data_IF_615882473912
#
_entry.id   IF_615882473912
#
_cell.length_a   1.000
_cell.length_b   1.000
_cell.length_c   1.000
_cell.angle_alpha   90.00
_cell.angle_beta   90.00
_cell.angle_gamma   90.00
#
_symmetry.space_group_name_H-M   'P 1'
#
loop_
_entity.id
_entity.type
_entity.pdbx_description
1 polymer ?
#
# COMPACT_ATOMS: atom_id res chain seq x y z
N UNK A 1 40.37 25.65 29.11
CA UNK A 1 39.41 24.94 29.79
C UNK A 1 37.98 25.08 29.37
N UNK A 2 37.73 23.85 28.19
CA UNK A 2 36.85 23.70 27.80
C UNK A 2 35.53 22.93 28.53
N UNK A 3 34.93 23.08 29.48
CA UNK A 3 33.87 22.27 30.14
C UNK A 3 33.64 23.14 31.79
N UNK A 4 32.62 24.24 31.53
CA UNK A 4 32.17 24.77 32.39
C UNK A 4 31.03 23.36 33.42
N UNK A 5 31.35 23.71 34.10
CA UNK A 5 31.15 22.04 35.24
C UNK A 5 29.46 22.11 35.76
N UNK A 6 28.54 22.29 35.17
CA UNK A 6 27.36 22.99 35.67
C UNK A 6 25.96 22.95 35.09
N UNK A 7 25.80 21.88 33.97
CA UNK A 7 24.59 21.54 33.46
C UNK A 7 24.85 20.22 32.73
N UNK A 8 24.98 18.74 33.67
CA UNK A 8 24.97 17.72 32.94
C UNK A 8 23.25 17.81 32.88
N UNK A 9 22.75 17.70 32.16
CA UNK A 9 21.14 16.84 32.36
C UNK A 9 20.92 15.55 31.89
N UNK A 10 21.04 14.91 32.60
CA UNK A 10 20.53 13.59 32.95
C UNK A 10 18.89 13.51 32.33
N UNK A 11 19.17 12.89 30.70
CA UNK A 11 17.48 12.90 30.54
C UNK A 11 17.17 10.67 30.66
N UNK A 12 15.89 10.71 31.26
CA UNK A 12 15.30 9.37 31.61
C UNK A 12 14.94 8.59 30.34
N UNK A 13 15.51 7.70 30.31
CA UNK A 13 15.27 6.39 29.19
C UNK A 13 13.74 7.04 28.22
N UNK A 14 12.54 6.93 28.99
CA UNK A 14 11.24 6.98 28.37
C UNK A 14 11.33 8.67 27.82
N UNK A 15 11.85 9.63 28.00
CA UNK A 15 12.11 11.05 26.96
C UNK A 15 12.41 10.46 26.21
N UNK A 16 14.07 10.09 26.29
CA UNK A 16 14.54 9.64 25.20
C UNK A 16 13.90 8.98 24.26
N UNK A 17 13.20 7.70 24.31
CA UNK A 17 12.20 6.62 23.76
C UNK A 17 11.24 7.80 23.10
N UNK A 18 10.78 8.58 23.84
CA UNK A 18 9.60 8.98 23.40
C UNK A 18 10.33 10.47 21.99
N UNK A 19 11.34 11.39 22.32
CA UNK A 19 11.95 11.64 21.36
C UNK A 19 12.37 10.85 20.32
N UNK A 20 13.11 10.12 20.25
CA UNK A 20 13.02 9.03 19.19
C UNK A 20 11.72 8.44 18.22
N UNK A 21 11.07 8.03 18.78
CA UNK A 21 9.25 7.78 18.26
C UNK A 21 9.10 9.45 17.52
N UNK A 22 9.10 10.58 18.53
CA UNK A 22 8.51 11.54 17.53
C UNK A 22 8.93 12.18 16.78
N UNK A 23 10.36 11.58 16.45
CA UNK A 23 11.23 12.27 15.52
C UNK A 23 11.34 11.65 14.20
N UNK A 24 10.67 9.44 14.69
CA UNK A 24 10.53 9.18 13.73
C UNK A 24 9.05 9.49 12.68
N UNK A 25 7.80 9.55 13.43
CA UNK A 25 6.90 10.47 13.14
C UNK A 25 6.54 11.56 12.11
N UNK A 26 7.89 12.48 12.34
CA UNK A 26 8.01 13.47 12.04
C UNK A 26 7.45 14.42 12.66
N UNK A 27 7.07 14.38 13.76
CA UNK A 27 6.15 15.20 15.01
C UNK A 27 7.79 15.97 15.58
N UNK A 28 7.75 17.15 15.85
CA UNK A 28 8.43 17.57 16.20
C UNK A 28 8.91 17.65 17.71
N UNK A 29 10.13 17.50 18.30
CA UNK A 29 10.43 17.13 19.86
C UNK A 29 10.37 18.86 20.25
N UNK A 30 10.51 18.95 22.05
CA UNK A 30 10.73 20.05 22.40
C UNK A 30 11.62 20.08 23.01
N UNK A 31 12.44 18.75 23.30
CA UNK A 31 13.90 18.35 23.55
C UNK A 31 14.91 19.64 22.56
N UNK A 32 15.39 20.45 23.02
CA UNK A 32 16.42 21.25 22.50
C UNK A 32 17.82 20.67 22.82
N UNK A 33 18.80 20.12 21.88
CA UNK A 33 20.07 19.91 22.40
C UNK A 33 21.09 21.18 22.26
N UNK A 34 21.80 20.99 23.81
CA UNK A 34 22.42 22.10 24.43
C UNK A 34 23.86 22.85 23.67
N UNK A 35 24.35 21.03 22.96
CA UNK A 35 25.95 21.02 22.99
C UNK A 35 25.87 20.99 21.51
N UNK A 36 26.93 21.41 20.86
CA UNK A 36 26.89 21.37 19.24
C UNK A 36 27.46 19.65 18.41
N UNK A 37 27.62 19.02 19.44
CA UNK A 37 28.01 17.75 18.91
C UNK A 37 26.90 16.33 18.86
N UNK A 38 25.94 16.54 20.06
CA UNK A 38 24.29 16.89 20.20
C UNK A 38 24.24 17.09 18.89
N UNK A 39 23.44 18.36 18.47
CA UNK A 39 23.00 18.50 17.21
C UNK A 39 23.46 18.05 16.03
N UNK A 40 24.82 17.83 15.90
CA UNK A 40 25.22 17.33 14.74
C UNK A 40 24.67 15.55 14.78
N UNK A 41 24.49 14.92 15.65
CA UNK A 41 24.40 13.70 15.93
C UNK A 41 22.68 13.73 15.58
N UNK A 42 21.48 14.42 15.82
CA UNK A 42 20.55 14.86 15.45
C UNK A 42 19.76 14.97 14.14
N UNK A 43 20.65 15.68 13.46
CA UNK A 43 20.89 16.39 12.29
C UNK A 43 20.83 15.05 11.42
N UNK A 44 21.83 14.40 12.17
CA UNK A 44 22.46 12.72 10.52
C UNK A 44 21.07 12.43 11.29
N UNK A 45 21.00 11.86 12.48
CA UNK A 45 19.41 10.95 12.57
C UNK A 45 18.36 11.10 11.82
N UNK A 46 18.07 12.93 11.98
CA UNK A 46 16.95 13.17 11.39
C UNK A 46 17.08 13.17 9.28
N UNK A 47 18.43 13.46 9.21
CA UNK A 47 18.32 13.07 7.86
C UNK A 47 18.35 11.31 7.08
N UNK A 48 19.01 10.58 8.15
CA UNK A 48 18.67 9.17 8.09
C UNK A 48 17.20 8.52 8.10
N UNK A 49 16.50 9.20 8.69
CA UNK A 49 15.13 8.90 8.73
C UNK A 49 14.06 9.76 8.17
N UNK A 50 14.82 10.74 7.63
CA UNK A 50 14.01 11.22 6.14
C UNK A 50 14.24 10.71 5.35
N UNK A 51 15.69 9.67 5.22
CA UNK A 51 15.46 8.93 3.88
C UNK A 51 14.92 7.68 4.13
N UNK A 52 15.22 7.04 5.19
CA UNK A 52 14.58 6.03 5.52
C UNK A 52 12.85 5.63 5.08
N UNK A 53 11.90 7.06 5.62
CA UNK A 53 10.65 7.38 5.14
C UNK A 53 10.25 7.84 3.77
N UNK A 54 11.24 8.09 3.38
CA UNK A 54 11.10 8.62 1.69
C UNK A 54 11.57 7.26 1.26
N UNK A 55 12.30 6.40 1.29
CA UNK A 55 12.39 5.05 0.41
C UNK A 55 11.05 4.32 0.90
N UNK A 56 10.56 4.35 1.69
CA UNK A 56 9.27 3.03 2.91
C UNK A 56 8.16 3.74 1.65
N UNK A 57 7.96 4.88 2.15
CA UNK A 57 6.85 6.05 1.14
C UNK A 57 6.96 5.05 0.09
N UNK A 58 8.01 5.20 -1.38
CA UNK A 58 8.24 5.31 -2.48
C UNK A 58 7.25 3.82 -2.87
N UNK A 59 8.59 3.07 -1.79
CA UNK A 59 8.14 1.86 -2.33
C UNK A 59 6.47 0.96 -2.39
N UNK A 60 6.07 1.70 -0.84
CA UNK A 60 4.63 1.95 -0.74
C UNK A 60 3.37 2.16 -2.08
N UNK A 61 4.18 3.26 -2.25
CA UNK A 61 3.35 3.40 -3.31
C UNK A 61 3.48 3.19 -4.59
N UNK A 62 4.67 2.66 -4.81
CA UNK A 62 4.45 2.25 -6.09
C UNK A 62 4.04 0.55 -6.17
N UNK A 63 3.44 -0.06 -5.15
CA UNK A 63 2.81 -1.13 -4.74
C UNK A 63 1.25 -0.71 -4.43
N UNK A 64 1.18 0.31 -4.24
CA UNK A 64 -0.26 0.60 -3.94
C UNK A 64 -1.42 1.14 -5.95
N UNK A 65 -0.09 1.87 -6.38
CA UNK A 65 -0.11 2.42 -7.46
C UNK A 65 -0.15 1.01 -9.05
N UNK A 66 0.54 0.08 -8.82
CA UNK A 66 0.64 -1.00 -9.32
C UNK A 66 -0.21 -2.24 -9.45
N UNK A 67 -1.18 -1.77 -10.13
CA UNK A 67 -1.90 -3.16 -9.91
C UNK A 67 -1.28 -4.49 -10.83
N UNK A 68 -0.87 -5.39 -10.31
CA UNK A 68 -0.59 -6.43 -10.50
C UNK A 68 -1.62 -7.63 -10.72
N UNK A 69 -2.15 -7.83 -11.85
CA UNK A 69 -3.43 -9.19 -11.56
C UNK A 69 -2.00 -10.44 -11.58
N UNK A 70 -2.33 -11.19 -10.88
CA UNK A 70 -1.90 -12.82 -10.97
C UNK A 70 -3.15 -13.69 -11.26
N UNK A 71 -3.03 -14.26 -11.78
CA UNK A 71 -4.23 -15.58 -12.69
C UNK A 71 -3.64 -16.38 -11.78
N UNK A 72 -4.71 -16.85 -11.27
CA UNK A 72 -4.76 -18.16 -10.39
C UNK A 72 -4.37 -19.51 -10.85
N UNK A 73 -4.39 -19.63 -12.16
CA UNK A 73 -4.20 -20.50 -13.24
C UNK A 73 -3.05 -20.26 -14.10
N UNK A 74 -1.86 -20.48 -14.19
CA UNK A 74 -0.62 -20.10 -15.18
C UNK A 74 -0.31 -21.45 -16.07
N UNK A 75 -0.53 -22.23 -15.13
CA UNK A 75 -0.22 -23.87 -16.16
C UNK A 75 -0.93 -24.70 -15.94
N UNK A 76 -1.10 -25.58 -16.95
CA UNK A 76 -2.08 -26.87 -16.68
C UNK A 76 -2.07 -27.76 -15.37
N UNK A 77 -0.78 -28.22 -15.09
CA UNK A 77 -0.31 -28.31 -13.06
C UNK A 77 -1.57 -27.78 -12.09
N UNK A 78 -1.65 -26.49 -12.78
CA UNK A 78 -2.49 -25.76 -11.68
C UNK A 78 -3.92 -26.31 -11.68
N UNK A 79 -4.16 -26.24 -13.08
CA UNK A 79 -5.74 -26.91 -12.95
C UNK A 79 -5.96 -28.19 -12.11
N UNK A 80 -4.89 -29.06 -12.22
CA UNK A 80 -5.22 -30.28 -11.15
C UNK A 80 -4.97 -29.70 -9.73
N UNK A 81 -4.05 -28.96 -9.42
CA UNK A 81 -4.16 -28.28 -8.02
C UNK A 81 -5.07 -27.62 -7.54
N UNK A 82 -5.83 -27.12 -8.51
CA UNK A 82 -7.09 -26.40 -7.68
C UNK A 82 -8.59 -27.09 -7.95
N UNK A 83 -7.95 -28.42 -9.12
CA UNK A 83 -9.59 -29.16 -8.75
C UNK A 83 -10.70 -28.05 -9.66
N UNK A 84 -10.39 -27.34 -10.59
CA UNK A 84 -11.59 -26.88 -11.14
C UNK A 84 -11.63 -27.56 -12.29
N UNK A 85 -13.28 -27.36 -12.69
CA UNK A 85 -13.47 -27.98 -13.70
C UNK A 85 -13.01 -27.32 -15.72
N UNK A 86 -12.92 -28.04 -15.97
CA UNK A 86 -12.77 -27.16 -17.59
C UNK A 86 -13.31 -28.00 -18.70
N UNK A 87 -13.75 -27.64 -19.55
CA UNK A 87 -13.94 -28.27 -20.82
C UNK A 87 -13.59 -27.83 -21.94
N UNK A 88 -13.68 -28.54 -23.28
CA UNK A 88 -12.82 -28.64 -24.50
C UNK A 88 -13.58 -28.86 -25.60
N UNK A 89 -13.58 -28.73 -26.74
CA UNK A 89 -13.93 -28.55 -28.03
C UNK A 89 -14.02 -30.17 -28.53
N UNK A 90 -15.26 -30.66 -28.36
CA UNK A 90 -15.58 -32.37 -28.48
C UNK A 90 -15.28 -32.60 -29.87
N UNK A 91 -14.50 -33.74 -30.53
CA UNK A 91 -13.77 -34.19 -32.04
C UNK A 91 -12.67 -33.18 -31.78
N UNK A 92 -12.29 -32.60 -30.89
CA UNK A 92 -11.19 -30.99 -31.41
C UNK A 92 -9.58 -31.69 -31.35
N UNK A 93 -8.37 -31.14 -31.46
CA UNK A 93 -7.41 -31.48 -31.50
C UNK A 93 -6.69 -31.59 -29.40
N UNK A 94 -7.46 -31.05 -28.77
CA UNK A 94 -7.30 -30.90 -27.41
C UNK A 94 -7.59 -32.48 -26.62
N UNK A 95 -9.28 -32.79 -27.48
CA UNK A 95 -9.31 -33.84 -27.41
C UNK A 95 -8.73 -35.21 -27.62
N UNK A 96 -8.08 -35.17 -28.55
CA UNK A 96 -7.57 -36.21 -29.34
C UNK A 96 -5.91 -36.07 -28.21
N UNK A 97 -5.42 -35.06 -28.15
CA UNK A 97 -4.02 -34.83 -27.08
C UNK A 97 -3.88 -35.22 -25.95
N UNK A 98 -5.19 -35.18 -25.12
CA UNK A 98 -5.38 -35.84 -23.64
C UNK A 98 -5.87 -36.78 -23.30
N UNK A 99 -6.79 -38.20 -24.74
CA UNK A 99 -7.34 -39.36 -24.61
C UNK A 99 -6.13 -40.25 -25.25
N UNK A 100 -4.69 -39.88 -26.55
CA UNK A 100 -4.30 -40.59 -26.50
C UNK A 100 -2.49 -40.73 -26.05
N UNK A 101 -2.77 -42.22 -25.79
CA UNK A 101 -2.09 -42.64 -24.84
C UNK A 101 -0.40 -42.40 -25.16
N UNK A 102 0.37 -41.99 -26.43
CA UNK A 102 1.36 -41.90 -26.75
C UNK A 102 2.08 -40.73 -27.27
N UNK A 103 1.48 -39.77 -26.49
CA UNK A 103 2.14 -38.14 -26.58
C UNK A 103 2.27 -37.61 -25.40
N UNK A 104 3.00 -36.98 -25.04
CA UNK A 104 3.59 -36.01 -24.19
C UNK A 104 3.12 -36.11 -22.43
N UNK A 105 3.93 -36.44 -21.56
CA UNK A 105 4.12 -36.66 -20.16
C UNK A 105 3.43 -35.05 -19.82
N UNK A 106 3.26 -34.25 -19.97
CA UNK A 106 3.04 -33.23 -19.65
C UNK A 106 1.08 -32.80 -19.49
N UNK A 107 0.75 -33.39 -20.44
CA UNK A 107 -1.35 -33.66 -20.88
C UNK A 107 -1.45 -34.67 -19.75
N UNK A 108 -0.72 -35.77 -19.09
CA UNK A 108 -1.45 -36.56 -18.28
C UNK A 108 -2.06 -35.79 -17.01
N UNK A 109 -1.49 -34.55 -16.35
CA UNK A 109 -2.80 -33.88 -15.84
C UNK A 109 -3.76 -34.00 -15.83
N UNK A 110 -4.29 -33.19 -17.15
CA UNK A 110 -5.76 -33.34 -17.72
C UNK A 110 -6.31 -34.94 -18.57
N UNK A 111 -5.46 -35.60 -18.44
CA UNK A 111 -5.92 -37.00 -18.49
C UNK A 111 -6.34 -37.68 -17.47
N UNK A 112 -5.48 -37.27 -16.34
CA UNK A 112 -5.99 -37.74 -15.06
C UNK A 112 -7.76 -36.66 -14.19
N UNK A 113 -7.58 -35.51 -14.91
CA UNK A 113 -8.58 -34.38 -14.58
C UNK A 113 -9.87 -35.15 -15.13
N UNK A 114 -9.81 -35.63 -16.57
CA UNK A 114 -10.51 -36.41 -17.26
C UNK A 114 -11.39 -37.30 -16.27
N UNK A 115 -10.75 -38.48 -15.96
CA UNK A 115 -10.84 -39.71 -15.52
C UNK A 115 -11.49 -39.23 -13.57
N UNK A 116 -11.00 -38.47 -13.16
CA UNK A 116 -11.70 -37.51 -11.66
C UNK A 116 -13.11 -36.93 -12.47
N UNK A 117 -13.55 -36.98 -13.45
CA UNK A 117 -14.87 -36.29 -14.03
C UNK A 117 -14.87 -34.93 -13.93
N UNK A 118 -13.62 -34.13 -14.07
CA UNK A 118 -13.32 -32.42 -13.73
C UNK A 118 -13.27 -32.13 -14.96
N UNK A 119 -13.00 -33.06 -16.79
CA UNK A 119 -13.02 -32.86 -17.89
C UNK A 119 -13.75 -33.02 -18.49
N UNK A 120 -14.56 -32.03 -19.29
CA UNK A 120 -15.89 -32.06 -20.21
C UNK A 120 -15.22 -31.92 -22.01
N UNK A 121 -15.69 -32.74 -22.41
CA UNK A 121 -15.71 -32.29 -23.83
C UNK A 121 -16.89 -32.54 -24.41
N UNK A 122 -16.94 -30.85 -25.20
CA UNK A 122 -18.95 -30.27 -25.69
C UNK A 122 -18.51 -29.87 -26.67
N UNK A 123 -19.57 -29.69 -27.33
CA UNK A 123 -20.08 -29.03 -28.31
C UNK A 123 -19.54 -27.45 -28.25
N UNK A 124 -18.32 -26.87 -28.56
CA UNK A 124 -18.38 -25.73 -28.79
C UNK A 124 -18.41 -23.99 -29.45
N UNK A 125 -19.39 -25.20 -30.65
CA UNK A 125 -20.15 -24.20 -31.69
C UNK A 125 -21.43 -23.41 -31.06
N UNK A 126 -22.05 -24.17 -29.82
CA UNK A 126 -23.15 -23.58 -29.49
C UNK A 126 -22.38 -22.53 -28.43
N UNK A 127 -22.06 -21.40 -28.60
CA UNK A 127 -21.35 -20.03 -27.99
C UNK A 127 -22.15 -20.06 -27.02
N UNK A 128 -23.43 -20.33 -26.68
CA UNK A 128 -24.92 -19.85 -25.49
C UNK A 128 -23.75 -20.44 -24.61
N UNK A 129 -23.82 -22.01 -24.70
CA UNK A 129 -23.67 -23.19 -23.63
C UNK A 129 -22.20 -22.73 -23.29
N UNK A 130 -21.46 -22.47 -24.08
CA UNK A 130 -19.65 -21.94 -23.63
C UNK A 130 -19.89 -20.63 -22.51
N UNK A 131 -20.85 -20.04 -22.88
CA UNK A 131 -20.58 -18.60 -22.00
C UNK A 131 -21.29 -19.08 -20.66
N UNK A 132 -22.35 -19.97 -20.76
CA UNK A 132 -23.07 -20.52 -19.16
C UNK A 132 -22.10 -20.68 -18.35
N UNK A 133 -21.34 -22.18 -19.12
CA UNK A 133 -19.98 -23.14 -18.29
C UNK A 133 -18.81 -21.77 -17.85
N UNK A 134 -18.45 -21.28 -18.77
CA UNK A 134 -17.54 -20.03 -17.93
C UNK A 134 -18.22 -18.84 -17.03
N UNK A 135 -19.35 -18.64 -17.27
CA UNK A 135 -19.67 -18.16 -15.73
C UNK A 135 -19.88 -18.94 -14.58
N UNK A 136 -20.17 -20.28 -14.90
CA UNK A 136 -20.40 -20.99 -13.78
C UNK A 136 -18.65 -21.33 -13.21
N UNK A 137 -17.72 -20.41 -13.84
CA UNK A 137 -16.26 -20.67 -13.44
C UNK A 137 -15.42 -21.41 -14.00
N UNK A 138 -16.24 -22.13 -14.95
CA UNK A 138 -15.39 -23.65 -15.71
C UNK A 138 -14.13 -22.98 -16.16
N UNK A 139 -13.06 -23.93 -16.52
CA UNK A 139 -12.02 -23.38 -17.39
C UNK A 139 -12.47 -23.86 -18.74
N UNK A 140 -12.06 -22.95 -20.09
CA UNK A 140 -12.91 -23.01 -21.57
C UNK A 140 -11.11 -23.62 -22.05
N UNK A 141 -10.68 -24.47 -22.23
CA UNK A 141 -9.41 -24.83 -23.18
C UNK A 141 -9.63 -24.92 -24.07
N UNK A 142 -9.01 -24.52 -25.39
CA UNK A 142 -9.42 -23.99 -26.77
C UNK A 142 -8.05 -23.40 -27.66
N UNK A 143 -7.91 -23.75 -28.95
CA UNK A 143 -6.64 -22.93 -29.41
C UNK A 143 -7.15 -21.15 -29.53
N UNK A 144 -5.51 -20.83 -28.89
CA UNK A 144 -5.09 -19.44 -28.53
C UNK A 144 -5.76 -18.47 -30.07
N UNK A 145 -6.26 -18.47 -31.55
CA UNK A 145 -6.75 -17.69 -32.11
C UNK A 145 -7.92 -17.85 -32.24
N UNK A 146 -8.65 -19.07 -31.70
CA UNK A 146 -10.07 -19.14 -31.44
C UNK A 146 -10.76 -18.09 -30.35
N UNK A 147 -9.49 -18.61 -29.48
CA UNK A 147 -9.96 -17.78 -27.64
C UNK A 147 -10.24 -16.33 -28.08
N UNK A 148 -9.12 -15.93 -28.86
CA UNK A 148 -8.96 -14.41 -29.31
C UNK A 148 -10.05 -13.47 -30.02
N UNK A 149 -10.00 -14.82 -30.76
CA UNK A 149 -11.79 -13.86 -31.63
C UNK A 149 -12.63 -14.53 -31.00
N UNK A 150 -13.25 -15.00 -29.61
CA UNK A 150 -14.41 -15.19 -29.18
C UNK A 150 -14.08 -14.05 -27.65
N UNK A 151 -13.13 -13.54 -27.28
CA UNK A 151 -12.60 -12.38 -26.91
C UNK A 151 -13.39 -11.29 -27.20
N UNK A 152 -12.66 -11.30 -28.84
CA UNK A 152 -12.68 -9.98 -29.40
C UNK A 152 -14.43 -9.72 -30.01
N UNK A 153 -15.03 -11.11 -30.24
CA UNK A 153 -16.80 -11.06 -30.54
C UNK A 153 -17.41 -10.64 -29.58
N UNK A 154 -17.08 -11.04 -28.12
CA UNK A 154 -18.00 -10.82 -26.44
C UNK A 154 -17.62 -9.38 -26.66
N UNK A 155 -16.10 -8.58 -26.68
CA UNK A 155 -15.84 -6.83 -26.22
C UNK A 155 -17.16 -6.34 -27.17
N UNK A 156 -16.86 -6.68 -28.15
CA UNK A 156 -17.27 -5.49 -29.39
C UNK A 156 -19.06 -5.61 -29.25
N UNK A 157 -19.40 -6.85 -29.05
CA UNK A 157 -20.72 -7.18 -28.13
C UNK A 157 -21.42 -6.13 -27.11
N UNK A 158 -20.66 -6.23 -26.43
CA UNK A 158 -21.00 -5.49 -25.34
C UNK A 158 -20.60 -4.20 -25.41
N UNK A 159 -19.86 -3.90 -26.29
CA UNK A 159 -19.13 -2.09 -26.63
C UNK A 159 -20.56 -1.69 -28.01
N UNK A 160 -21.29 -2.74 -28.49
CA UNK A 160 -22.30 -2.26 -29.10
C UNK A 160 -23.49 -2.50 -28.03
N UNK A 161 -23.54 -2.91 -27.36
CA UNK A 161 -24.99 -2.72 -25.86
C UNK A 161 -24.61 -1.69 -25.55
N UNK A 162 -23.56 -0.84 -25.47
CA UNK A 162 -23.54 0.30 -24.26
C UNK A 162 -22.96 -0.08 -23.05
N UNK A 163 -22.48 -1.05 -22.77
CA UNK A 163 -21.92 -1.45 -21.94
C UNK A 163 -20.64 -0.27 -20.74
N UNK A 164 -20.85 -0.27 -19.99
CA UNK A 164 -19.54 0.08 -19.38
C UNK A 164 -17.96 -0.16 -19.65
N UNK A 165 -17.13 0.26 -19.98
CA UNK A 165 -15.50 -0.07 -20.34
C UNK A 165 -15.47 -1.11 -19.12
N UNK A 166 -15.51 -0.75 -17.67
CA UNK A 166 -14.98 -2.04 -16.96
C UNK A 166 -15.92 -3.07 -17.09
N UNK A 167 -16.44 -3.29 -17.54
CA UNK A 167 -17.79 -4.73 -17.29
C UNK A 167 -17.58 -5.74 -18.76
N UNK A 168 -17.04 -5.05 -20.02
CA UNK A 168 -16.73 -5.32 -21.24
C UNK A 168 -15.52 -6.69 -21.08
N UNK A 169 -14.50 -6.88 -20.57
CA UNK A 169 -13.40 -7.88 -19.82
C UNK A 169 -13.94 -8.60 -18.79
N UNK A 170 -15.03 -9.34 -19.32
CA UNK A 170 -15.33 -10.65 -18.70
C UNK A 170 -14.64 -11.64 -18.86
N UNK A 171 -13.75 -11.97 -19.99
CA UNK A 171 -12.81 -13.39 -19.66
C UNK A 171 -11.28 -12.95 -19.58
N UNK A 172 -10.36 -13.49 -19.12
CA UNK A 172 -9.00 -13.65 -19.63
C UNK A 172 -8.58 -14.81 -19.49
N UNK A 173 -7.24 -14.51 -20.52
CA UNK A 173 -6.48 -15.17 -21.26
C UNK A 173 -5.28 -15.58 -20.32
N UNK A 174 -4.55 -17.25 -20.39
CA UNK A 174 -3.90 -17.53 -19.98
C UNK A 174 -2.33 -17.22 -20.52
N UNK A 175 -1.35 -16.43 -20.28
CA UNK A 175 -0.35 -15.91 -20.92
C UNK A 175 0.67 -17.54 -21.40
N UNK A 176 0.97 -18.50 -21.05
CA UNK A 176 1.15 -19.58 -21.48
C UNK A 176 0.37 -20.64 -22.35
N UNK A 177 1.06 -21.05 -23.60
CA UNK A 177 0.63 -22.11 -24.10
C UNK A 177 0.90 -23.59 -23.61
N UNK A 178 0.13 -24.03 -23.55
CA UNK A 178 -0.03 -25.59 -22.98
C UNK A 178 0.38 -27.12 -24.01
N UNK A 179 0.11 -26.62 -25.39
CA UNK A 179 -0.23 -27.41 -26.32
C UNK A 179 0.83 -26.67 -27.32
N UNK A 180 1.73 -27.03 -27.92
CA UNK A 180 2.20 -26.54 -29.27
C UNK A 180 2.23 -27.49 -30.19
N UNK A 181 1.27 -27.43 -31.30
CA UNK A 181 1.55 -28.12 -32.33
C UNK A 181 1.22 -27.30 -33.82
N UNK A 182 1.82 -27.96 -34.85
CA UNK A 182 1.65 -27.25 -36.31
C UNK A 182 0.43 -27.87 -37.38
N UNK A 183 0.02 -26.59 -37.77
CA UNK A 183 -1.44 -26.72 -38.48
C UNK A 183 -0.35 -27.03 -39.32
N UNK A 184 -1.06 -28.47 -40.48
CA UNK A 184 -1.09 -28.89 -41.83
C UNK A 184 -2.16 -29.29 -42.40
N UNK A 185 -2.02 -29.67 -43.70
CA UNK A 185 -3.19 -30.01 -44.79
C UNK A 185 -2.64 -31.33 -44.90
N UNK A 186 -3.82 -31.78 -44.39
CA UNK A 186 -3.58 -33.66 -44.58
C UNK A 186 -4.43 -34.13 -45.95
N UNK A 187 -3.44 -34.77 -46.21
CA UNK A 187 -3.74 -34.98 -47.89
C UNK A 187 -3.90 -36.50 -47.81
N UNK A 188 -4.78 -37.62 -48.75
CA UNK A 188 -4.56 -38.83 -48.95
C UNK A 188 -3.20 -39.41 -49.25
N UNK A 189 -3.15 -40.51 -48.76
CA UNK A 189 -1.79 -41.29 -49.06
C UNK A 189 -0.59 -40.90 -50.38
N UNK A 190 -1.48 -41.35 -51.36
CA UNK A 190 -1.33 -41.20 -52.55
C UNK A 190 -1.51 -39.98 -53.57
N UNK A 191 -1.81 -38.77 -52.69
CA UNK A 191 -2.20 -37.97 -53.53
C UNK A 191 -0.62 -37.22 -54.29
N UNK A 192 -0.63 -36.31 -55.01
CA UNK A 192 0.35 -35.55 -56.25
C UNK A 192 -0.09 -34.31 -55.03
N UNK A 193 -0.85 -33.89 -54.42
CA UNK A 193 -1.02 -32.06 -54.30
C UNK A 193 -0.15 -32.04 -53.30
N UNK A 194 0.41 -32.43 -52.14
CA UNK A 194 1.94 -31.85 -51.71
C UNK A 194 3.01 -31.65 -52.33
N UNK A 195 3.27 -32.54 -53.63
CA UNK A 195 4.43 -31.69 -54.51
C UNK A 195 4.11 -30.41 -55.43
N UNK A 196 2.93 -30.16 -55.65
CA UNK A 196 2.23 -29.41 -56.19
C UNK A 196 1.80 -27.93 -55.13
N UNK A 197 1.59 -28.15 -53.65
CA UNK A 197 1.09 -27.10 -52.78
C UNK A 197 1.95 -26.95 -51.68
N UNK A 198 2.95 -27.68 -51.75
CA UNK A 198 4.05 -27.26 -50.35
C UNK A 198 5.49 -26.68 -50.84
N UNK A 199 5.77 -26.55 -51.77
CA UNK A 199 6.32 -25.53 -52.67
C UNK A 199 5.56 -24.13 -52.45
N UNK A 200 4.44 -23.68 -52.69
CA UNK A 200 3.99 -22.54 -53.09
C UNK A 200 3.44 -22.08 -51.84
N UNK A 201 2.82 -22.93 -50.83
CA UNK A 201 2.76 -22.53 -49.41
C UNK A 201 3.69 -22.35 -48.52
N UNK A 202 4.88 -22.74 -49.00
CA UNK A 202 6.41 -22.27 -48.17
C UNK A 202 6.49 -21.05 -48.58
N UNK A 203 6.91 -21.00 -50.13
CA UNK A 203 6.58 -19.24 -50.43
C UNK A 203 6.24 -18.21 -49.83
N UNK A 204 4.69 -18.57 -49.24
CA UNK A 204 3.76 -17.97 -48.65
C UNK A 204 3.99 -17.68 -47.17
N UNK A 205 4.78 -18.83 -46.35
CA UNK A 205 4.68 -18.16 -44.80
C UNK A 205 6.17 -17.56 -45.25
N UNK A 206 7.14 -18.15 -46.20
CA UNK A 206 8.47 -17.94 -46.19
C UNK A 206 8.45 -15.71 -46.82
N UNK A 207 7.63 -15.70 -47.40
CA UNK A 207 7.37 -14.50 -47.79
C UNK A 207 6.28 -13.26 -46.91
N UNK A 208 5.73 -13.99 -45.47
CA UNK A 208 5.20 -13.77 -44.58
C UNK A 208 3.57 -13.72 -44.76
N UNK A 209 2.95 -13.82 -46.01
CA UNK A 209 1.78 -13.50 -46.36
C UNK A 209 0.87 -14.23 -45.77
N UNK A 210 1.52 -15.69 -45.05
CA UNK A 210 0.49 -16.55 -43.96
C UNK A 210 0.07 -15.17 -42.68
N UNK A 211 1.34 -15.33 -42.45
CA UNK A 211 1.66 -14.81 -40.90
C UNK A 211 0.59 -13.33 -40.96
N UNK A 212 0.94 -12.41 -41.76
CA UNK A 212 0.02 -11.63 -42.07
C UNK A 212 -1.50 -11.46 -42.21
N UNK A 213 -1.82 -12.41 -43.23
CA UNK A 213 -3.53 -12.74 -43.44
C UNK A 213 -3.95 -13.84 -41.88
N UNK A 214 -3.16 -14.27 -41.06
CA UNK A 214 -3.46 -14.91 -39.85
C UNK A 214 -3.72 -13.75 -39.01
N UNK A 215 -3.53 -12.27 -38.82
CA UNK A 215 -3.03 -11.43 -37.70
C UNK A 215 -4.13 -10.63 -38.56
N UNK A 216 -4.47 -10.26 -39.57
CA UNK A 216 -5.47 -9.55 -39.94
C UNK A 216 -7.36 -9.19 -39.10
N UNK A 217 -7.03 -10.31 -39.07
CA UNK A 217 -8.59 -10.40 -38.00
C UNK A 217 -8.38 -9.69 -36.64
N UNK A 218 -7.32 -10.04 -36.30
CA UNK A 218 -7.01 -9.74 -35.01
C UNK A 218 -6.43 -8.47 -34.47
N UNK A 219 -7.18 -7.29 -33.23
CA UNK A 219 -6.47 -6.17 -33.31
C UNK A 219 -4.46 -6.20 -32.78
N UNK A 220 -4.19 -5.10 -33.54
CA UNK A 220 -2.64 -5.56 -32.75
C UNK A 220 -2.39 -4.76 -31.72
N UNK A 221 -3.56 -3.90 -30.85
CA UNK A 221 -3.61 -4.04 -29.31
C UNK A 221 -4.28 -5.26 -28.60
N UNK A 222 -3.83 -5.83 -27.71
CA UNK A 222 -4.49 -6.70 -26.67
C UNK A 222 -5.70 -6.31 -26.36
N UNK A 223 -6.77 -7.02 -26.28
CA UNK A 223 -7.90 -6.42 -25.63
C UNK A 223 -8.22 -7.13 -24.25
N UNK A 224 -8.40 -5.81 -23.39
CA UNK A 224 -8.23 -6.54 -22.27
C UNK A 224 -7.11 -6.60 -21.10
N UNK A 225 -6.13 -6.06 -21.41
CA UNK A 225 -4.80 -6.54 -21.23
C UNK A 225 -4.57 -6.91 -19.29
N UNK A 226 -4.01 -7.69 -18.71
CA UNK A 226 -3.96 -8.19 -17.23
C UNK A 226 -3.14 -6.94 -16.79
N UNK A 227 -2.37 -6.32 -17.06
CA UNK A 227 -1.45 -5.57 -16.75
C UNK A 227 -1.95 -4.31 -17.35
N UNK A 228 -2.67 -3.32 -17.08
CA UNK A 228 -3.00 -2.14 -16.98
C UNK A 228 -1.53 -1.17 -17.01
N UNK A 229 -0.57 -1.39 -18.01
CA UNK A 229 0.90 -0.93 -17.17
C UNK A 229 1.29 0.96 -17.86
N UNK A 230 -0.31 1.36 -17.98
CA UNK A 230 -0.22 2.69 -17.72
C UNK A 230 -1.42 3.20 -17.05
N UNK A 231 -2.85 2.79 -16.38
CA UNK A 231 -3.05 3.17 -15.91
C UNK A 231 -3.63 3.17 -13.97
N UNK A 232 -2.79 4.43 -13.64
CA UNK A 232 -3.15 4.40 -12.20
C UNK A 232 -3.57 3.62 -11.24
N UNK A 233 -4.07 2.71 -10.42
CA UNK A 233 -4.96 1.86 -9.86
C UNK A 233 -5.67 3.70 -8.86
N UNK A 234 -6.76 3.54 -9.19
CA UNK A 234 -7.49 4.16 -7.63
C UNK A 234 -7.43 3.75 -6.30
N UNK A 235 -7.04 4.09 -5.61
CA UNK A 235 -6.91 3.70 -3.96
C UNK A 235 -8.71 3.60 -3.53
N UNK A 236 -8.74 2.35 -2.83
CA UNK A 236 -10.19 1.99 -2.58
C UNK A 236 -10.15 2.09 -1.19
N UNK A 237 -11.29 1.89 -0.29
CA UNK A 237 -11.84 2.45 1.08
C UNK A 237 -11.13 0.75 1.72
N UNK A 238 -11.87 -0.28 0.85
CA UNK A 238 -11.42 -1.76 1.07
C UNK A 238 -9.55 -2.00 1.40
N UNK A 239 -8.96 -1.18 0.33
CA UNK A 239 -7.24 -1.50 0.69
C UNK A 239 -6.81 -0.37 1.57
N UNK A 240 -7.33 0.16 2.45
CA UNK A 240 -7.13 1.04 3.52
C UNK A 240 -7.44 0.05 4.82
N UNK A 241 -8.62 -1.04 5.18
CA UNK A 241 -9.16 -1.72 6.01
C UNK A 241 -7.79 -1.93 7.18
N UNK A 242 -6.67 -2.39 6.59
CA UNK A 242 -5.27 -2.47 7.29
C UNK A 242 -5.13 -1.49 8.28
N UNK A 243 -5.01 -0.30 7.80
CA UNK A 243 -4.95 1.03 8.64
C UNK A 243 -5.80 0.80 9.60
N UNK A 244 -6.65 1.04 9.06
CA UNK A 244 -8.34 0.94 10.29
C UNK A 244 -8.53 0.02 11.46
N UNK A 245 -7.85 -1.59 10.84
CA UNK A 245 -7.59 -2.33 11.63
C UNK A 245 -6.54 -1.34 12.90
N UNK A 246 -5.06 -1.20 12.52
CA UNK A 246 -4.30 -0.40 13.24
C UNK A 246 -4.99 0.52 14.29
N UNK A 247 -5.05 1.49 13.69
CA UNK A 247 -5.75 2.60 15.01
C UNK A 247 -6.80 2.27 15.51
N UNK A 248 -7.87 1.64 15.61
CA UNK A 248 -8.73 0.83 16.05
C UNK A 248 -8.13 0.25 17.46
N UNK A 249 -7.02 -0.96 17.00
CA UNK A 249 -6.34 -1.77 17.84
C UNK A 249 -5.52 -0.85 19.02
N UNK A 250 -4.67 0.59 18.32
CA UNK A 250 -4.08 1.11 19.01
C UNK A 250 -4.68 2.02 19.95
N UNK A 251 -6.34 2.41 19.53
CA UNK A 251 -7.15 2.95 20.46
C UNK A 251 -7.66 2.13 21.71
N UNK A 252 -8.25 0.83 21.24
CA UNK A 252 -8.28 0.17 22.29
C UNK A 252 -7.45 -0.40 23.02
N UNK A 253 -6.26 -0.25 23.03
CA UNK A 253 -5.19 -0.70 23.66
C UNK A 253 -5.01 0.63 24.75
N UNK A 254 -4.56 1.44 24.40
CA UNK A 254 -4.83 2.80 25.10
C UNK A 254 -5.94 3.20 26.40
N UNK A 255 -7.04 3.02 25.74
CA UNK A 255 -7.86 2.92 26.51
C UNK A 255 -8.03 1.71 27.59
N UNK A 256 -7.72 0.06 27.61
CA UNK A 256 -7.95 -0.60 28.42
C UNK A 256 -6.57 -0.09 29.20
N UNK A 257 -5.44 0.35 29.10
CA UNK A 257 -4.73 0.53 29.93
C UNK A 257 -4.61 2.01 30.88
N UNK A 258 -5.39 3.06 29.96
CA UNK A 258 -5.99 3.71 31.02
C UNK A 258 -7.11 3.38 31.87
N UNK A 259 -7.99 2.97 31.29
CA UNK A 259 -8.85 1.73 32.69
C UNK A 259 -7.90 0.58 33.29
N UNK A 260 -7.26 0.52 33.10
CA UNK A 260 -6.66 -0.19 34.23
C UNK A 260 -5.63 0.35 35.08
N UNK A 261 -5.14 1.56 34.66
CA UNK A 261 -4.22 2.27 35.56
C UNK A 261 -5.52 3.16 36.82
N UNK A 262 -6.71 3.54 35.97
CA UNK A 262 -7.83 4.25 36.89
C UNK A 262 -7.93 3.42 37.90
N UNK A 263 -8.61 1.89 37.57
CA UNK A 263 -8.64 0.76 38.70
C UNK A 263 -7.72 0.48 39.72
N UNK A 264 -6.60 0.33 39.03
CA UNK A 264 -5.13 0.48 40.17
C UNK A 264 -5.33 1.11 41.29
N UNK A 265 -5.41 2.87 40.79
CA UNK A 265 -5.47 3.63 41.44
C UNK A 265 -6.41 4.18 42.40
N UNK A 266 -7.82 2.74 41.94
CA UNK A 266 -8.48 3.28 43.08
C UNK A 266 -8.93 2.05 43.95
N UNK A 267 -8.40 0.98 43.60
CA UNK A 267 -8.84 -0.36 43.99
C UNK A 267 -7.14 -0.81 45.00
N UNK A 268 -5.86 -0.15 44.57
CA UNK A 268 -4.90 -0.57 45.35
C UNK A 268 -3.94 0.37 46.06
N UNK A 269 -4.16 1.48 45.48
CA UNK A 269 -3.62 2.69 46.52
C UNK A 269 -4.67 2.97 48.16
N UNK A 270 -4.16 2.73 49.06
CA UNK A 270 -4.46 2.85 50.14
C UNK A 270 -5.01 4.26 50.21
N UNK A 271 -5.94 5.30 50.56
CA UNK A 271 -6.08 6.31 50.99
C UNK A 271 -4.58 6.46 52.26
N UNK A 272 -3.34 6.79 51.73
CA UNK A 272 -2.80 7.33 52.41
C UNK A 272 -3.24 8.85 53.01
N UNK A 273 -3.63 9.16 54.45
CA UNK A 273 -4.50 10.34 54.96
C UNK A 273 -4.21 11.63 54.01
N UNK A 274 -4.32 12.42 54.12
CA UNK A 274 -3.78 13.72 53.70
C UNK A 274 -3.15 13.99 54.33
N UNK A 275 -1.86 14.07 54.51
CA UNK A 275 -1.08 15.17 55.67
C UNK A 275 -1.16 16.77 55.14
N UNK A 276 -2.34 16.71 55.66
CA UNK A 276 -2.71 18.64 55.46
C UNK A 276 -0.83 19.02 56.02
N UNK A 277 -0.41 19.41 54.90
CA UNK A 277 0.51 20.86 54.67
C UNK A 277 -0.21 21.48 55.63
N UNK A 278 -0.01 21.81 56.52
CA UNK A 278 -0.89 23.59 57.41
C UNK A 278 -0.01 24.54 55.70
N UNK A 279 -1.26 25.00 55.53
CA UNK A 279 -1.52 26.14 54.92
C UNK A 279 -1.34 27.44 55.79
N UNK A 280 0.13 27.51 56.46
CA UNK A 280 0.65 28.32 57.05
C UNK A 280 1.17 29.32 55.93
N UNK A 281 0.74 30.29 56.03
CA UNK A 281 0.92 31.25 54.76
C UNK A 281 1.67 32.29 56.53
N UNK A 282 3.01 32.11 56.55
CA UNK A 282 3.75 32.70 57.31
C UNK A 282 5.37 33.05 55.90
N UNK A 283 5.11 34.23 55.45
CA UNK A 283 5.80 35.05 54.63
C UNK A 283 6.88 35.00 55.46
N UNK A 284 8.24 34.24 55.64
CA UNK A 284 9.33 34.70 56.22
C UNK A 284 10.48 33.99 55.73
N UNK A 285 10.75 34.97 54.89
CA UNK A 285 12.11 35.53 54.36
C UNK A 285 13.15 34.56 53.73
N UNK A 286 13.56 34.50 52.68
CA UNK A 286 15.30 34.73 51.76
C UNK A 286 15.70 35.72 53.06
N UNK A 287 17.23 34.83 52.71
CA UNK A 287 18.14 35.29 53.95
C UNK A 287 18.42 37.27 53.14
N UNK A 288 18.06 37.86 54.12
CA UNK A 288 18.93 39.10 53.93
C UNK A 288 20.30 39.82 52.83
N UNK A 289 19.98 40.24 51.66
CA UNK A 289 20.88 41.23 51.25
C UNK A 289 20.33 42.34 51.99
N UNK A 290 21.20 42.56 52.48
CA UNK A 290 21.12 43.85 53.44
C UNK A 290 21.35 44.79 51.90
N UNK A 291 20.01 45.85 52.01
CA UNK A 291 20.03 47.13 51.76
C UNK A 291 19.02 47.84 52.06
N UNK A 292 18.86 48.22 53.23
CA UNK A 292 17.51 49.14 53.43
C UNK A 292 17.75 50.50 52.62
N UNK A 293 16.85 51.33 52.19
CA UNK A 293 16.63 52.66 51.53
C UNK A 293 15.55 52.92 50.90
N UNK A 294 14.72 52.93 52.06
CA UNK A 294 13.55 54.25 51.73
C UNK A 294 12.87 54.10 50.51
N UNK A 295 11.31 54.97 50.93
CA UNK A 295 9.70 54.21 49.72
C UNK A 295 10.18 55.99 49.30
N UNK A 296 10.35 56.12 47.76
CA UNK A 296 9.32 57.30 47.35
C UNK A 296 9.39 56.62 45.54
N UNK A 297 8.33 57.12 44.83
CA UNK A 297 7.92 57.20 43.41
C UNK A 297 7.11 56.35 42.85
N UNK A 298 5.65 56.63 42.76
CA UNK A 298 4.58 56.83 41.95
C UNK A 298 4.85 56.35 40.09
N UNK A 299 4.32 54.74 40.26
CA UNK A 299 4.57 54.08 39.13
C UNK A 299 3.67 54.56 37.88
N UNK A 300 4.03 55.46 36.74
CA UNK A 300 3.66 56.07 35.49
C UNK A 300 3.34 54.71 34.49
N UNK A 301 2.43 54.64 34.39
CA UNK A 301 1.75 53.66 32.92
C UNK A 301 1.88 54.55 31.39
N UNK A 302 2.98 53.69 30.47
CA UNK A 302 3.02 54.19 29.31
C UNK A 302 2.44 53.21 28.18
N UNK A 303 1.74 53.85 27.23
CA UNK A 303 1.13 53.08 25.97
C UNK A 303 1.85 53.70 25.08
N UNK A 304 3.00 52.15 24.31
CA UNK A 304 3.46 52.45 23.28
C UNK A 304 3.60 51.59 22.05
N UNK A 305 2.84 52.14 20.93
CA UNK A 305 2.06 51.26 19.60
C UNK A 305 1.19 49.76 20.08
N UNK A 306 0.45 50.40 20.91
CA UNK A 306 -0.91 49.67 21.34
C UNK A 306 -0.49 48.28 22.45
N UNK A 307 0.53 48.55 23.09
CA UNK A 307 1.06 47.89 24.66
C UNK A 307 1.68 49.08 25.67
N UNK A 308 1.17 48.29 26.69
CA UNK A 308 1.17 49.09 28.28
C UNK A 308 2.37 48.19 28.42
N UNK A 309 3.16 49.38 29.57
CA UNK A 309 4.13 49.13 30.08
C UNK A 309 4.71 49.97 31.34
N UNK A 310 5.00 49.10 32.62
CA UNK A 310 5.43 50.17 33.65
C UNK A 310 7.10 50.69 33.40
N UNK A 311 7.02 51.66 33.81
CA UNK A 311 8.45 52.69 33.76
C UNK A 311 9.13 52.83 35.20
N UNK A 312 10.12 52.07 35.32
CA UNK A 312 10.86 51.92 36.64
C UNK A 312 12.00 52.45 36.14
N UNK A 313 12.53 53.49 36.90
CA UNK A 313 13.60 54.61 37.11
C UNK A 313 14.15 53.57 38.10
N UNK A 314 15.82 53.13 37.78
CA UNK A 314 16.94 52.57 38.37
C UNK A 314 17.25 53.68 38.87
N UNK A 315 18.30 53.29 40.19
CA UNK A 315 18.74 54.26 41.20
C UNK A 315 19.58 55.31 40.35
N UNK A 316 20.35 54.04 39.38
CA UNK A 316 21.36 55.31 38.21
C UNK A 316 20.81 56.29 37.14
N UNK A 317 19.43 56.19 37.39
CA UNK A 317 18.71 57.39 36.14
C UNK A 317 18.34 56.61 34.80
N UNK A 318 18.14 55.44 35.38
CA UNK A 318 18.46 54.61 33.48
C UNK A 318 16.21 54.50 33.92
N UNK A 319 15.87 54.62 32.94
CA UNK A 319 14.45 54.32 32.89
C UNK A 319 14.78 52.59 32.06
N UNK A 320 13.89 51.98 32.57
CA UNK A 320 13.51 50.49 32.35
C UNK A 320 12.06 50.09 32.64
N UNK A 321 11.76 49.87 30.68
CA UNK A 321 10.55 49.38 30.48
C UNK A 321 9.42 47.71 30.71
N UNK A 322 9.06 47.85 31.36
CA UNK A 322 8.50 46.23 32.15
C UNK A 322 7.20 46.06 31.60
N UNK A 323 6.64 44.85 30.33
CA UNK A 323 5.62 44.85 29.39
C UNK A 323 4.50 44.37 30.80
N UNK A 324 2.83 44.93 30.95
CA UNK A 324 2.16 44.56 31.62
C UNK A 324 1.69 43.11 31.51
N UNK A 325 1.70 42.96 30.00
CA UNK A 325 1.14 41.04 29.69
C UNK A 325 2.44 40.33 29.11
N UNK A 326 2.93 39.29 30.35
CA UNK A 326 3.90 38.39 29.85
C UNK A 326 3.15 37.70 28.53
N UNK A 327 4.39 37.58 27.58
CA UNK A 327 3.98 36.60 26.05
C UNK A 327 3.45 35.64 25.97
N UNK A 328 2.39 34.82 25.65
CA UNK A 328 1.78 33.73 25.53
C UNK A 328 2.50 32.06 25.70
N UNK A 329 3.72 32.36 25.16
CA UNK A 329 4.67 31.28 25.52
C UNK A 329 4.66 30.68 26.86
N UNK A 330 4.67 31.42 27.89
CA UNK A 330 4.57 31.29 29.89
C UNK A 330 3.72 30.12 30.34
N UNK A 331 3.18 30.53 29.47
CA UNK A 331 1.01 30.14 29.89
C UNK A 331 0.96 28.64 29.97
N UNK A 332 2.20 28.02 28.92
CA UNK A 332 2.11 26.65 28.42
C UNK A 332 2.91 25.70 30.06
N UNK A 333 4.06 26.65 30.81
CA UNK A 333 4.39 25.73 31.80
C UNK A 333 3.62 25.27 32.77
N UNK A 334 2.35 26.03 33.00
CA UNK A 334 1.75 25.60 34.41
C UNK A 334 0.16 24.82 33.85
N UNK A 335 -0.10 23.94 32.71
CA UNK A 335 -0.97 23.25 32.42
C UNK A 335 -0.49 21.91 32.03
N UNK A 336 0.05 20.99 33.37
CA UNK A 336 0.15 19.67 33.83
C UNK A 336 0.97 19.37 35.06
#
# INVERSE_FOLDING_TARGET
RICDNNTIKVYPLSACVWFVYGALMKQGSTLSPVTDSTRLLFATWWIFIMILTAFYTANLTAFLTLSRFTLPIENVDDIARTGRQWFATEGGPIEYAVMNTDDDGDLNVLKRSVSRNLGHFINTADEVKVKQYVAEDWLYLEENRRLKLFLLKDYMTKTLKGTEEKDRCTYVLTQGSYLSRNLAFAYPKTSILPSLFDPILLAFVESGIIQHRVQELLPEATICPLNLGSKERQLRNSDLWTTYIVVVSGFSTALTVFFAELVWRRCFTPHHPRHSWPLDITLENNPSSKFTGDKSKQDSKININGREYFIVISKDGEKRFIPIRTPSAFLFQYAS
#
